data_IF_325444850500
#
_entry.id   IF_325444850500
#
_cell.length_a   1.000
_cell.length_b   1.000
_cell.length_c   1.000
_cell.angle_alpha   90.00
_cell.angle_beta   90.00
_cell.angle_gamma   90.00
#
_symmetry.space_group_name_H-M   'P 1'
#
loop_
_entity.id
_entity.type
_entity.pdbx_description
1 polymer ?
#
# COMPACT_ATOMS: atom_id res chain seq x y z
N UNK A 1 1.47 1.94 -16.64
CA UNK A 1 1.99 2.26 -15.43
C UNK A 1 1.82 3.02 -14.10
N UNK A 2 1.10 3.17 -13.61
CA UNK A 2 0.77 4.12 -12.78
C UNK A 2 1.78 4.68 -11.20
N UNK A 3 1.95 6.39 -10.80
CA UNK A 3 2.31 6.55 -9.28
C UNK A 3 1.27 6.80 -9.35
N UNK A 4 1.54 6.09 -7.68
CA UNK A 4 0.13 6.64 -6.73
C UNK A 4 0.92 7.18 -5.73
N UNK A 5 0.48 8.78 -4.83
CA UNK A 5 1.27 9.06 -3.79
C UNK A 5 -0.22 9.36 -3.21
N UNK A 6 0.50 8.40 -1.73
CA UNK A 6 0.06 8.81 -0.36
C UNK A 6 0.18 9.33 0.60
N UNK A 7 -0.53 10.42 0.95
CA UNK A 7 0.22 11.00 2.49
C UNK A 7 -0.34 10.71 3.80
N UNK A 8 0.08 10.05 4.45
CA UNK A 8 0.71 9.86 5.68
C UNK A 8 0.64 10.87 6.55
N UNK A 9 0.56 10.63 7.95
CA UNK A 9 0.28 11.32 9.39
C UNK A 9 1.83 12.07 9.25
N UNK A 10 3.14 11.43 9.00
CA UNK A 10 4.07 11.46 9.27
C UNK A 10 5.11 10.66 8.37
N UNK A 11 6.65 10.97 8.67
CA UNK A 11 7.42 10.54 7.83
C UNK A 11 7.44 8.49 8.29
N UNK A 12 7.12 8.38 9.35
CA UNK A 12 7.23 7.22 10.05
C UNK A 12 5.98 6.60 9.08
N UNK A 13 5.12 6.90 9.19
CA UNK A 13 4.07 6.18 8.52
C UNK A 13 4.21 6.04 7.56
N UNK A 14 4.66 6.79 6.19
CA UNK A 14 5.71 6.81 4.94
C UNK A 14 5.92 5.86 4.73
N UNK A 15 7.47 5.79 5.96
CA UNK A 15 8.19 4.56 5.55
C UNK A 15 7.71 3.02 6.13
N UNK A 16 7.10 3.14 6.63
CA UNK A 16 6.22 1.69 7.02
C UNK A 16 5.54 1.28 6.14
N UNK A 17 4.20 2.10 5.16
CA UNK A 17 3.77 1.75 4.79
C UNK A 17 4.72 1.37 3.23
N UNK A 18 5.45 2.24 2.91
CA UNK A 18 6.95 1.62 1.44
C UNK A 18 7.60 0.41 2.03
N UNK A 19 7.61 0.26 3.09
CA UNK A 19 8.26 -1.31 3.38
C UNK A 19 7.13 -2.43 3.40
N UNK A 20 6.19 -1.81 4.21
CA UNK A 20 4.76 -3.23 3.95
C UNK A 20 4.54 -3.34 2.44
N UNK A 21 4.70 -2.41 1.74
CA UNK A 21 4.16 -2.77 0.06
C UNK A 21 4.97 -3.34 -0.61
N UNK A 22 6.84 -3.35 -0.05
CA UNK A 22 7.46 -3.93 -0.76
C UNK A 22 7.49 -4.63 -1.58
N UNK A 23 8.59 -4.65 -2.97
CA UNK A 23 8.16 -5.68 -3.63
C UNK A 23 9.35 -6.72 -2.83
N UNK A 24 9.24 -8.35 -2.88
CA UNK A 24 10.48 -8.96 -2.43
C UNK A 24 11.10 -9.71 -3.49
N UNK A 25 11.75 -10.31 -3.44
CA UNK A 25 13.00 -10.49 -4.55
C UNK A 25 12.46 -11.54 -5.70
N UNK A 26 11.55 -12.29 -5.24
CA UNK A 26 10.60 -12.77 -6.18
C UNK A 26 9.55 -12.01 -6.95
N UNK A 27 9.80 -10.87 -6.97
CA UNK A 27 8.50 -9.95 -7.62
C UNK A 27 7.19 -9.94 -7.60
N UNK A 28 7.06 -10.85 -5.76
CA UNK A 28 5.86 -10.52 -5.35
C UNK A 28 5.70 -9.98 -3.95
N UNK A 29 4.15 -9.28 -3.85
CA UNK A 29 4.27 -8.33 -2.27
C UNK A 29 3.86 -9.37 -1.21
N UNK A 30 4.53 -9.01 -0.06
CA UNK A 30 3.75 -9.58 1.35
C UNK A 30 2.23 -9.52 1.56
N UNK A 31 1.96 -8.08 1.17
CA UNK A 31 0.93 -8.08 2.00
C UNK A 31 -0.12 -9.01 1.20
N UNK A 32 -0.87 -9.29 2.33
CA UNK A 32 -1.98 -10.50 2.53
C UNK A 32 -3.60 -9.91 1.96
N UNK A 33 -3.70 -8.75 2.52
CA UNK A 33 -4.92 -7.74 2.90
C UNK A 33 -4.94 -6.62 3.61
N UNK A 34 -6.50 -6.39 4.06
CA UNK A 34 -6.03 -5.34 4.90
C UNK A 34 -7.67 -6.20 6.44
N UNK A 35 -6.72 -5.60 7.50
CA UNK A 35 -8.05 -6.27 8.65
C UNK A 35 -8.89 -5.43 8.73
N UNK A 36 -9.01 -4.17 9.34
CA UNK A 36 -9.61 -3.09 9.62
C UNK A 36 -9.16 -1.68 9.00
N UNK A 37 -10.06 -0.55 8.97
CA UNK A 37 -9.97 0.77 8.96
C UNK A 37 -10.86 1.37 9.55
N UNK A 38 -10.03 2.65 10.71
CA UNK A 38 -10.69 3.30 11.80
C UNK A 38 -10.12 4.45 11.37
N UNK A 39 -11.17 5.57 11.07
CA UNK A 39 -11.18 6.51 11.10
C UNK A 39 -9.91 6.75 9.92
N UNK A 40 -8.48 7.50 10.01
CA UNK A 40 -7.44 7.74 9.08
C UNK A 40 -6.36 6.38 9.11
N UNK A 41 -6.86 5.37 10.12
CA UNK A 41 -6.00 4.47 9.73
C UNK A 41 -6.49 2.92 9.54
N UNK A 42 -5.70 2.68 8.76
CA UNK A 42 -5.40 1.45 7.38
C UNK A 42 -4.97 0.09 8.43
N UNK A 43 -5.59 -0.99 8.95
CA UNK A 43 -4.56 -2.13 9.54
C UNK A 43 -4.22 -2.65 8.11
N UNK A 44 -3.19 -3.06 8.24
CA UNK A 44 -2.74 -3.97 6.84
C UNK A 44 -2.21 -5.44 7.19
N UNK A 45 -2.69 -6.35 6.74
CA UNK A 45 -2.54 -7.84 6.97
C UNK A 45 -1.66 -8.57 6.00
N UNK A 46 -0.70 -9.26 6.64
CA UNK A 46 0.43 -10.01 5.72
C UNK A 46 0.73 -11.11 6.01
N UNK A 47 1.23 -12.12 4.57
CA UNK A 47 1.39 -13.26 4.29
C UNK A 47 2.01 -14.25 6.12
N UNK A 48 2.62 -13.53 6.66
CA UNK A 48 2.57 -13.92 7.99
C UNK A 48 1.52 -14.40 8.94
N UNK A 49 -0.21 -13.62 8.82
CA UNK A 49 -0.69 -13.04 9.27
C UNK A 49 -0.65 -12.04 10.41
N UNK A 50 0.58 -11.33 10.64
CA UNK A 50 1.11 -10.31 11.32
C UNK A 50 -0.05 -9.32 11.06
N UNK A 51 -0.85 -8.47 11.57
CA UNK A 51 -0.93 -7.19 11.35
C UNK A 51 -0.80 -5.89 11.71
N UNK A 52 -0.48 -4.59 10.58
CA UNK A 52 0.21 -3.35 11.04
C UNK A 52 -0.67 -2.26 10.67
N UNK A 53 -0.99 -1.75 11.67
CA UNK A 53 -1.75 -0.17 11.78
C UNK A 53 -0.45 0.74 10.51
N UNK A 54 -1.36 1.29 9.93
CA UNK A 54 -0.50 2.39 8.88
C UNK A 54 -1.50 3.62 8.87
N UNK A 55 -1.28 5.14 10.11
CA UNK A 55 -2.14 5.85 9.62
C UNK A 55 -1.68 7.11 8.83
N UNK A 56 -3.00 7.63 8.47
CA UNK A 56 -3.10 8.58 7.02
C UNK A 56 -3.21 9.47 7.35
N UNK A 57 -2.83 10.20 6.68
CA UNK A 57 -3.17 12.29 6.60
C UNK A 57 -4.50 12.55 7.18
N UNK A 58 -5.49 11.65 5.86
CA UNK A 58 -6.91 12.11 5.88
C UNK A 58 -7.80 10.79 5.45
N UNK A 59 -9.17 10.73 5.24
CA UNK A 59 -9.97 9.89 4.64
C UNK A 59 -9.63 9.26 3.40
N UNK A 60 -9.16 10.24 2.87
CA UNK A 60 -9.18 9.85 1.24
C UNK A 60 -8.10 9.07 0.66
N UNK A 61 -7.23 9.38 1.93
CA UNK A 61 -5.52 8.48 1.83
C UNK A 61 -6.36 6.65 1.76
N UNK A 62 -6.71 7.33 2.99
CA UNK A 62 -7.27 5.48 3.50
C UNK A 62 -7.77 4.78 2.34
N UNK A 63 -8.91 5.63 1.63
CA UNK A 63 -9.87 5.21 1.16
C UNK A 63 -8.72 4.51 -0.31
N UNK A 64 -8.60 5.48 -0.74
CA UNK A 64 -7.55 5.04 -2.11
C UNK A 64 -6.66 4.20 -1.78
N UNK A 65 -6.16 3.59 -0.76
CA UNK A 65 -5.32 2.85 -0.35
C UNK A 65 -5.81 1.52 -0.26
N UNK A 66 -6.89 1.75 0.33
CA UNK A 66 -7.78 0.75 0.77
C UNK A 66 -8.23 -0.24 -0.82
N UNK A 67 -8.77 0.91 -1.67
CA UNK A 67 -9.01 0.44 -2.92
C UNK A 67 -7.53 -0.40 -3.73
N UNK A 68 -6.59 0.17 -3.59
CA UNK A 68 -5.14 -0.63 -4.45
C UNK A 68 -5.10 -1.56 -3.62
N UNK A 69 -4.88 -1.63 -2.41
CA UNK A 69 -4.64 -3.39 -1.63
C UNK A 69 -5.86 -4.38 -1.68
N UNK A 70 -6.83 -4.00 -2.11
CA UNK A 70 -7.83 -4.79 -2.33
C UNK A 70 -7.83 -5.05 -4.12
N UNK A 71 -7.67 -4.06 -5.17
CA UNK A 71 -7.28 -4.65 -6.31
C UNK A 71 -6.26 -5.87 -6.36
N UNK A 72 -4.78 -5.50 -5.65
CA UNK A 72 -3.81 -6.09 -5.16
C UNK A 72 -4.12 -7.65 -5.02
N UNK A 73 -4.98 -7.40 -4.01
CA UNK A 73 -5.06 -8.95 -3.09
C UNK A 73 -6.10 -9.92 -3.90
N UNK A 74 -6.70 -9.26 -5.11
CA UNK A 74 -7.62 -9.74 -6.23
C UNK A 74 -6.95 -9.73 -7.75
N UNK A 75 -5.45 -9.95 -8.04
CA UNK A 75 -4.96 -9.63 -8.66
C UNK A 75 -5.09 -8.82 -9.90
N UNK A 76 -6.11 -7.88 -9.71
CA UNK A 76 -6.32 -6.65 -10.57
C UNK A 76 -5.59 -5.31 -10.74
N UNK A 77 -4.13 -6.11 -9.82
CA UNK A 77 -2.95 -4.43 -9.78
C UNK A 77 -1.79 -5.53 -9.41
N UNK A 78 -0.62 -5.04 -10.05
CA UNK A 78 0.78 -5.34 -9.36
C UNK A 78 1.45 -4.43 -8.86
N UNK A 79 1.92 -4.81 -7.34
CA UNK A 79 3.08 -3.47 -6.89
C UNK A 79 4.02 -3.50 -7.68
N UNK A 80 5.37 -2.87 -8.58
CA UNK A 80 5.83 -3.00 -9.13
C UNK A 80 7.27 -2.37 -8.21
N UNK A 81 7.23 -1.23 -7.37
CA UNK A 81 7.98 -0.94 -6.79
C UNK A 81 7.34 0.15 -5.47
N UNK A 82 8.20 0.27 -4.81
CA UNK A 82 7.40 1.37 -3.15
C UNK A 82 8.63 2.16 -2.79
N UNK A 83 8.93 3.84 -2.27
CA UNK A 83 9.50 4.34 -2.02
C UNK A 83 9.00 5.53 -1.13
N UNK A 84 9.62 6.29 -0.19
CA UNK A 84 8.99 7.38 0.67
C UNK A 84 9.98 8.56 0.63
N UNK A 85 9.11 9.66 0.69
CA UNK A 85 9.88 11.03 0.79
C UNK A 85 9.06 12.08 1.79
N UNK A 86 9.47 12.35 3.01
CA UNK A 86 9.04 13.39 4.00
C UNK A 86 7.95 12.15 4.55
N UNK A 87 6.52 12.85 4.41
CA UNK A 87 5.14 11.95 4.73
C UNK A 87 4.31 11.55 3.81
N UNK A 88 4.98 11.11 2.92
CA UNK A 88 4.26 10.83 1.56
C UNK A 88 4.64 9.45 0.87
N UNK A 89 4.19 8.03 1.14
CA UNK A 89 4.54 6.89 0.42
C UNK A 89 4.39 6.66 -1.03
N UNK A 90 5.01 6.47 -1.96
CA UNK A 90 5.17 6.78 -3.45
C UNK A 90 4.89 5.12 -3.75
N UNK A 91 4.33 4.08 -4.41
CA UNK A 91 3.74 3.24 -5.13
C UNK A 91 3.45 3.03 -6.28
N UNK A 92 4.27 2.32 -7.38
CA UNK A 92 4.18 2.69 -9.37
C UNK A 92 3.52 1.15 -8.76
N UNK A 93 2.56 0.68 -9.61
CA UNK A 93 1.85 -0.44 -10.26
C UNK A 93 1.39 -0.49 -11.57
N UNK A 94 1.16 -1.61 -11.54
CA UNK A 94 0.87 -1.70 -13.27
C UNK A 94 -0.63 -2.44 -12.85
N UNK A 95 -1.68 -2.25 -13.50
CA UNK A 95 -3.29 -2.64 -13.52
C UNK A 95 -3.36 -3.72 -14.57
N UNK A 96 -4.19 -4.83 -14.62
CA UNK A 96 -4.48 -5.61 -15.22
C UNK A 96 -4.93 -5.32 -16.69
N UNK A 97 -3.92 -5.42 -17.78
CA UNK A 97 -4.75 -5.09 -19.07
C UNK A 97 -4.16 -4.26 -19.65
N UNK A 98 -2.67 -3.57 -18.88
CA UNK A 98 -2.18 -2.39 -19.44
C UNK A 98 -0.89 -3.49 -19.89
N UNK A 99 -0.50 -3.23 -21.50
CA UNK A 99 0.45 -3.87 -22.26
C UNK A 99 1.44 -2.85 -21.89
N UNK A 100 3.29 -3.62 -21.95
CA UNK A 100 4.28 -2.46 -21.93
C UNK A 100 4.95 -1.99 -23.48
#
# INVERSE_FOLDING_TARGET
>A
MKHLKFACDDRYEAEKLAGLVSVQKDGTVYVDGITAVIGNEIVIKLKDKSSHAVLMRDKENVTRLEALLRDVAKGKAAILSSDFEGAVAEIKIKEEGEED
#
